data_IF_390917940393
#
_entry.id   IF_390917940393
#
_cell.length_a   1.000
_cell.length_b   1.000
_cell.length_c   1.000
_cell.angle_alpha   90.00
_cell.angle_beta   90.00
_cell.angle_gamma   90.00
#
_symmetry.space_group_name_H-M   'P 1'
#
loop_
_entity.id
_entity.type
_entity.pdbx_description
1 polymer ?
#
# COMPACT_ATOMS: atom_id res chain seq x y z
N UNK A 1 -5.55 26.83 -70.05
CA UNK A 1 -4.60 27.05 -70.87
C UNK A 1 -3.80 26.38 -70.54
N UNK A 2 -3.00 25.49 -70.74
CA UNK A 2 -1.71 25.02 -71.60
C UNK A 2 -0.29 25.40 -70.32
N UNK A 3 0.58 24.32 -70.17
CA UNK A 3 1.14 23.38 -71.21
C UNK A 3 2.07 22.39 -70.64
N UNK A 4 1.99 21.15 -71.23
CA UNK A 4 2.95 20.28 -70.95
C UNK A 4 4.40 20.50 -71.02
N UNK A 5 5.46 19.99 -70.34
CA UNK A 5 6.62 20.13 -71.11
C UNK A 5 7.52 18.60 -70.81
N UNK A 6 7.62 17.52 -71.85
CA UNK A 6 8.39 16.37 -71.77
C UNK A 6 10.08 16.38 -71.47
N UNK A 7 10.52 15.76 -70.52
CA UNK A 7 12.13 15.51 -71.19
C UNK A 7 12.39 14.25 -71.07
N UNK A 8 13.40 13.93 -71.94
CA UNK A 8 13.83 12.86 -72.48
C UNK A 8 14.64 12.10 -71.62
N UNK A 9 14.81 10.88 -71.70
CA UNK A 9 15.06 9.75 -70.58
C UNK A 9 17.08 10.15 -71.28
N UNK A 10 17.54 9.28 -70.25
CA UNK A 10 18.70 8.74 -70.43
C UNK A 10 19.05 7.10 -69.68
N UNK A 11 19.14 6.03 -70.34
CA UNK A 11 19.53 5.03 -69.34
C UNK A 11 20.99 4.51 -69.42
N UNK A 12 21.30 4.64 -68.23
CA UNK A 12 22.73 3.58 -68.30
C UNK A 12 22.58 2.58 -67.49
N UNK A 13 22.73 1.28 -67.97
CA UNK A 13 23.24 -0.17 -67.76
C UNK A 13 23.99 -0.19 -66.36
N UNK A 14 22.88 -1.16 -65.69
CA UNK A 14 23.80 -1.76 -64.73
C UNK A 14 23.91 -3.29 -65.22
N UNK A 15 25.34 -3.28 -64.25
CA UNK A 15 26.25 -4.51 -64.53
C UNK A 15 25.65 -5.50 -63.24
N UNK A 16 25.33 -6.96 -63.22
CA UNK A 16 25.21 -8.04 -62.14
C UNK A 16 26.07 -8.43 -61.02
N UNK A 17 25.24 -7.49 -59.89
CA UNK A 17 25.78 -8.03 -58.79
C UNK A 17 25.49 -9.13 -58.12
N UNK A 18 26.55 -10.02 -58.02
CA UNK A 18 26.31 -11.73 -57.42
C UNK A 18 26.20 -11.76 -56.24
N UNK A 19 24.89 -12.15 -55.67
CA UNK A 19 24.35 -12.69 -54.56
C UNK A 19 25.22 -14.10 -53.84
N UNK A 20 25.71 -13.66 -52.47
CA UNK A 20 26.24 -14.50 -51.87
C UNK A 20 25.25 -14.31 -50.43
N UNK A 21 24.75 -16.07 -50.94
CA UNK A 21 23.79 -16.30 -50.00
C UNK A 21 24.53 -16.70 -48.52
N UNK A 22 24.57 -15.74 -47.74
CA UNK A 22 24.55 -16.24 -46.26
C UNK A 22 23.32 -16.64 -45.50
N UNK A 23 23.88 -18.01 -45.24
CA UNK A 23 23.00 -18.90 -44.26
C UNK A 23 23.61 -18.92 -42.69
N UNK A 24 22.37 -17.77 -42.56
CA UNK A 24 22.58 -17.27 -40.84
C UNK A 24 21.31 -18.30 -40.01
N UNK A 25 22.74 -19.76 -39.56
CA UNK A 25 21.83 -20.36 -38.43
C UNK A 25 21.25 -19.87 -37.49
N UNK A 26 19.77 -19.66 -37.18
CA UNK A 26 19.47 -19.33 -35.81
C UNK A 26 19.83 -19.79 -35.00
N UNK A 27 20.62 -19.72 -34.24
CA UNK A 27 20.61 -20.87 -33.09
C UNK A 27 19.87 -20.24 -31.83
N UNK A 28 18.52 -20.66 -31.29
CA UNK A 28 17.56 -19.83 -30.50
C UNK A 28 18.54 -20.67 -29.45
N UNK A 29 19.64 -19.78 -28.81
CA UNK A 29 19.84 -19.80 -27.32
C UNK A 29 18.46 -19.85 -26.22
N UNK A 30 18.37 -20.74 -26.12
CA UNK A 30 17.21 -20.81 -24.64
C UNK A 30 18.18 -20.14 -23.35
N UNK A 31 17.97 -18.87 -22.94
CA UNK A 31 17.87 -18.53 -22.04
C UNK A 31 18.21 -19.51 -20.76
N UNK A 32 19.36 -19.33 -19.73
CA UNK A 32 19.92 -20.28 -19.21
C UNK A 32 19.16 -20.39 -18.07
N UNK A 33 19.06 -21.71 -17.54
CA UNK A 33 17.50 -21.84 -16.52
C UNK A 33 18.34 -21.40 -15.48
N UNK A 34 17.81 -20.26 -14.20
CA UNK A 34 17.94 -20.00 -13.44
C UNK A 34 18.31 -21.20 -12.57
N UNK A 35 19.33 -20.87 -12.14
CA UNK A 35 19.26 -21.78 -10.40
C UNK A 35 18.34 -21.47 -9.47
N UNK A 36 17.46 -22.86 -9.18
CA UNK A 36 16.68 -23.02 -8.63
C UNK A 36 16.73 -22.35 -7.28
N UNK A 37 17.82 -22.72 -6.59
CA UNK A 37 18.21 -21.89 -5.33
C UNK A 37 18.42 -20.56 -5.20
N UNK A 38 18.75 -19.75 -6.04
CA UNK A 38 18.31 -18.25 -6.13
C UNK A 38 17.41 -17.67 -6.35
N UNK A 39 16.24 -18.37 -6.92
CA UNK A 39 15.06 -17.70 -7.27
C UNK A 39 13.73 -18.23 -5.80
N UNK A 40 14.16 -19.08 -5.04
CA UNK A 40 13.63 -18.99 -3.68
C UNK A 40 13.77 -18.18 -2.61
N UNK A 41 12.73 -17.59 -2.01
CA UNK A 41 12.45 -16.71 -1.45
C UNK A 41 11.62 -17.11 0.05
N UNK A 42 11.94 -17.11 1.33
CA UNK A 42 11.33 -18.18 2.18
C UNK A 42 10.54 -18.72 2.04
N UNK A 43 10.79 -19.88 1.70
CA UNK A 43 10.42 -20.99 0.78
C UNK A 43 9.44 -21.31 -0.20
N UNK A 44 9.29 -19.88 -0.94
CA UNK A 44 8.08 -19.79 -2.06
C UNK A 44 9.33 -19.73 -3.41
N UNK A 45 9.09 -20.41 -4.41
CA UNK A 45 9.64 -20.15 -5.50
C UNK A 45 8.86 -19.00 -6.73
N UNK A 46 10.00 -18.06 -6.94
CA UNK A 46 9.47 -17.15 -7.19
C UNK A 46 9.62 -17.40 -9.01
N UNK A 47 8.50 -17.16 -9.92
CA UNK A 47 8.51 -17.42 -10.90
C UNK A 47 8.78 -15.61 -11.54
N UNK A 48 9.74 -15.64 -12.82
CA UNK A 48 9.72 -14.54 -13.71
C UNK A 48 11.06 -13.65 -12.40
N UNK A 49 11.68 -13.71 -11.83
CA UNK A 49 12.38 -13.57 -10.56
C UNK A 49 12.61 -11.56 -11.08
N UNK A 50 13.35 -11.32 -12.00
CA UNK A 50 13.87 -10.54 -12.92
C UNK A 50 12.84 -9.49 -13.42
N UNK A 51 11.68 -10.29 -13.83
CA UNK A 51 10.36 -8.94 -13.79
C UNK A 51 10.25 -7.55 -13.58
N UNK A 52 10.62 -6.58 -14.06
CA UNK A 52 10.61 -5.11 -13.12
C UNK A 52 9.06 -4.90 -12.46
N UNK A 53 9.18 -5.08 -11.69
CA UNK A 53 7.58 -4.74 -10.71
C UNK A 53 7.60 -2.87 -10.73
N UNK A 54 9.38 -2.30 -10.50
CA UNK A 54 9.22 -0.91 -10.61
C UNK A 54 10.31 -0.55 -11.71
N UNK A 55 9.52 -0.35 -12.74
CA UNK A 55 10.87 -0.20 -13.94
C UNK A 55 11.27 1.18 -13.77
N UNK A 56 11.31 2.17 -13.75
CA UNK A 56 11.94 3.33 -13.05
C UNK A 56 12.81 3.26 -11.69
N UNK A 57 12.85 1.84 -10.99
CA UNK A 57 13.90 2.23 -10.35
C UNK A 57 14.89 1.14 -10.42
N UNK A 58 14.45 0.42 -11.72
CA UNK A 58 14.90 -1.48 -12.12
C UNK A 58 14.58 -2.20 -10.60
N UNK A 59 13.95 -2.39 -10.07
CA UNK A 59 13.04 -2.86 -8.69
C UNK A 59 12.69 -4.31 -9.29
N UNK A 60 12.95 -4.91 -9.37
CA UNK A 60 12.51 -6.65 -10.04
C UNK A 60 11.09 -7.49 -8.84
N UNK A 61 10.79 -8.44 -9.13
CA UNK A 61 9.92 -9.26 -8.49
C UNK A 61 10.66 -10.21 -7.48
N UNK A 62 11.86 -10.25 -7.57
CA UNK A 62 12.65 -11.08 -6.04
C UNK A 62 13.12 -10.41 -5.19
N UNK A 63 13.28 -9.05 -5.88
CA UNK A 63 13.67 -7.86 -5.01
C UNK A 63 12.85 -7.43 -4.29
N UNK A 64 11.44 -7.54 -4.50
CA UNK A 64 10.08 -6.99 -4.00
C UNK A 64 10.08 -8.35 -2.90
N UNK A 65 10.22 -9.44 -3.18
CA UNK A 65 9.64 -10.97 -2.42
C UNK A 65 11.18 -10.99 -1.33
N UNK A 66 12.68 -10.45 -1.19
CA UNK A 66 13.24 -10.18 -0.07
C UNK A 66 13.00 -9.25 0.46
N UNK A 67 12.58 -7.93 -0.29
CA UNK A 67 11.82 -7.03 0.86
C UNK A 67 11.53 -7.47 1.92
N UNK A 68 10.11 -8.50 1.43
CA UNK A 68 9.53 -8.79 2.60
C UNK A 68 10.34 -9.78 3.39
N UNK A 69 10.80 -10.67 2.86
CA UNK A 69 11.47 -11.65 3.83
C UNK A 69 12.73 -11.04 4.90
N UNK A 70 12.88 -9.96 4.53
CA UNK A 70 13.66 -9.10 5.38
C UNK A 70 13.35 -8.43 6.52
N UNK A 71 11.98 -7.97 6.47
CA UNK A 71 11.16 -7.77 7.00
C UNK A 71 9.89 -8.60 7.69
N UNK A 72 10.55 -9.76 7.72
CA UNK A 72 9.37 -11.06 8.62
C UNK A 72 8.80 -10.40 9.60
N UNK A 73 9.63 -10.17 10.62
CA UNK A 73 9.19 -9.93 12.21
C UNK A 73 8.48 -8.43 12.20
N UNK A 74 8.65 -7.78 11.39
CA UNK A 74 7.79 -6.69 11.26
C UNK A 74 6.43 -6.28 10.49
N UNK A 75 6.89 -7.24 9.26
CA UNK A 75 5.49 -7.14 8.75
C UNK A 75 4.27 -7.62 9.30
N UNK A 76 4.67 -9.37 9.17
CA UNK A 76 3.55 -10.54 9.77
C UNK A 76 2.61 -10.46 10.72
N UNK A 77 3.60 -9.24 11.88
CA UNK A 77 2.29 -8.63 12.69
C UNK A 77 1.05 -7.98 12.32
N UNK A 78 1.84 -7.27 11.68
CA UNK A 78 0.50 -6.25 10.94
C UNK A 78 -0.66 -6.55 10.18
N UNK A 79 -0.12 -7.85 9.21
CA UNK A 79 -1.07 -8.37 8.47
C UNK A 79 -2.07 -9.92 9.26
N UNK A 80 -1.27 -10.05 9.72
CA UNK A 80 -1.88 -12.01 10.23
C UNK A 80 -3.65 -11.85 10.76
N UNK A 81 -4.09 -12.90 10.45
CA UNK A 81 -5.19 -12.81 10.86
C UNK A 81 -6.40 -11.84 10.42
N UNK A 82 -6.08 -11.19 9.42
CA UNK A 82 -6.84 -10.17 8.84
C UNK A 82 -7.33 -10.08 7.62
N UNK A 83 -8.68 -9.87 7.31
CA UNK A 83 -8.88 -9.74 5.52
C UNK A 83 -7.94 -9.03 4.81
N UNK A 84 -7.79 -9.23 3.73
CA UNK A 84 -7.05 -8.57 2.90
C UNK A 84 -7.42 -7.68 1.67
N UNK A 85 -7.23 -6.73 0.81
CA UNK A 85 -7.66 -6.38 -0.31
C UNK A 85 -5.94 -6.16 -0.83
N UNK A 86 -6.12 -5.93 -2.07
CA UNK A 86 -4.24 -6.28 -2.38
C UNK A 86 -4.73 -5.22 -4.21
N UNK A 87 -3.42 -4.86 -4.65
CA UNK A 87 -3.26 -4.40 -5.64
C UNK A 87 -2.45 -5.25 -6.40
N UNK A 88 -2.39 -6.13 -7.20
CA UNK A 88 -2.08 -6.51 -8.52
C UNK A 88 -1.63 -6.28 -9.66
N UNK A 89 -0.46 -6.09 -9.96
CA UNK A 89 0.51 -5.70 -10.80
C UNK A 89 1.07 -6.54 -11.45
N UNK A 90 0.09 -7.65 -12.34
CA UNK A 90 1.47 -8.66 -13.03
C UNK A 90 1.98 -8.13 -13.64
N UNK A 91 2.22 -6.90 -14.22
CA UNK A 91 3.09 -6.98 -15.65
C UNK A 91 4.21 -5.84 -14.58
N UNK A 92 4.14 -5.43 -13.30
CA UNK A 92 4.55 -4.48 -12.79
C UNK A 92 4.24 -3.32 -13.08
N UNK A 93 4.17 -1.89 -12.18
CA UNK A 93 3.97 -1.05 -13.09
C UNK A 93 4.15 -0.08 -13.87
N UNK A 94 4.42 -0.84 -15.06
CA UNK A 94 4.53 -0.38 -16.36
C UNK A 94 3.14 -0.90 -17.38
N UNK A 95 2.22 -1.28 -16.65
CA UNK A 95 0.86 -1.62 -16.94
C UNK A 95 -0.45 -1.50 -15.78
N UNK A 96 -1.18 -1.09 -15.85
CA UNK A 96 -2.35 -0.52 -15.16
C UNK A 96 -2.09 -1.56 -13.95
N UNK A 97 -2.28 -1.53 -12.49
CA UNK A 97 -2.64 -2.42 -11.32
C UNK A 97 -4.21 -2.81 -11.60
N UNK A 98 -4.45 -3.33 -10.75
CA UNK A 98 -5.87 -4.16 -10.18
C UNK A 98 -5.78 -4.35 -9.30
N UNK A 99 -6.98 -3.80 -8.29
CA UNK A 99 -7.54 -4.03 -7.12
C UNK A 99 -8.61 -4.98 -6.77
N UNK A 100 -8.01 -6.38 -5.90
CA UNK A 100 -8.48 -7.30 -5.62
C UNK A 100 -9.02 -7.20 -4.28
N UNK A 101 -10.32 -7.45 -3.97
CA UNK A 101 -11.00 -7.87 -2.53
C UNK A 101 -11.15 -9.13 -2.28
N UNK A 102 -11.35 -9.98 -3.62
CA UNK A 102 -11.91 -11.11 -3.22
C UNK A 102 -10.75 -12.09 -3.90
N UNK A 103 -10.75 -13.14 -3.60
CA UNK A 103 -9.40 -14.07 -3.71
C UNK A 103 -10.09 -14.78 -4.82
N UNK A 104 -8.89 -15.01 -5.97
CA UNK A 104 -9.30 -15.65 -6.49
C UNK A 104 -9.69 -17.36 -6.74
N UNK A 105 -10.10 -18.08 -7.77
CA UNK A 105 -9.84 -19.56 -8.09
C UNK A 105 -8.84 -19.93 -7.65
N UNK A 106 -7.73 -19.41 -8.21
CA UNK A 106 -6.19 -19.70 -7.91
C UNK A 106 -5.71 -19.06 -6.95
N UNK A 107 -4.10 -19.25 -5.86
CA UNK A 107 -3.49 -18.71 -5.74
C UNK A 107 -2.55 -19.99 -4.49
N UNK A 108 -1.63 -19.41 -4.05
CA UNK A 108 -0.54 -20.31 -3.38
C UNK A 108 -1.44 -20.80 -1.89
N UNK A 109 -1.09 -21.96 -1.62
CA UNK A 109 -1.57 -22.90 -0.36
C UNK A 109 -1.30 -22.17 0.80
N UNK A 110 -0.06 -21.26 1.10
CA UNK A 110 0.24 -20.41 2.30
C UNK A 110 -1.01 -19.30 2.87
N UNK A 111 -1.34 -19.06 1.60
CA UNK A 111 -2.69 -18.02 2.08
C UNK A 111 -3.92 -18.66 2.21
N UNK A 112 -4.52 -18.52 3.30
CA UNK A 112 -5.71 -18.59 3.69
C UNK A 112 -6.96 -17.72 3.26
N UNK A 113 -7.98 -18.83 3.34
CA UNK A 113 -8.80 -18.35 2.69
C UNK A 113 -10.26 -18.25 3.46
N UNK A 114 -11.27 -16.86 3.76
CA UNK A 114 -11.76 -16.72 4.77
C UNK A 114 -12.65 -16.12 3.58
N UNK A 115 -14.34 -17.02 3.63
CA UNK A 115 -15.94 -16.55 3.74
C UNK A 115 -16.09 -15.07 4.96
N UNK A 116 -16.31 -14.50 4.24
CA UNK A 116 -17.43 -13.44 4.89
C UNK A 116 -18.42 -13.06 4.12
N UNK A 117 -19.11 -12.67 5.35
CA UNK A 117 -20.63 -12.28 4.73
C UNK A 117 -20.73 -10.80 4.17
N UNK A 118 -20.57 -10.02 3.59
CA UNK A 118 -20.75 -8.89 2.96
C UNK A 118 -22.38 -8.36 2.85
N UNK A 119 -22.82 -7.19 3.27
CA UNK A 119 -24.13 -6.57 2.90
C UNK A 119 -24.95 -7.79 1.81
N UNK A 120 -24.47 -7.92 1.03
CA UNK A 120 -25.75 -8.22 -0.42
C UNK A 120 -25.30 -9.87 -0.62
N UNK A 121 -24.44 -10.40 0.04
CA UNK A 121 -23.14 -11.50 -0.23
C UNK A 121 -22.04 -12.24 0.20
N UNK A 122 -21.47 -13.82 0.15
CA UNK A 122 -20.72 -13.81 0.23
C UNK A 122 -19.49 -13.74 -0.15
N UNK A 123 -18.45 -12.72 0.31
CA UNK A 123 -16.77 -12.93 -0.42
C UNK A 123 -15.99 -13.67 0.37
N UNK A 124 -14.92 -13.93 -0.27
CA UNK A 124 -14.07 -15.05 0.10
C UNK A 124 -12.67 -13.97 0.01
N UNK A 125 -12.02 -13.82 0.85
CA UNK A 125 -10.70 -13.00 1.44
C UNK A 125 -9.61 -13.70 1.47
N UNK A 126 -8.09 -13.45 1.49
CA UNK A 126 -7.19 -14.08 1.38
C UNK A 126 -6.61 -13.13 3.43
N UNK A 127 -5.84 -14.24 3.73
CA UNK A 127 -5.04 -13.62 4.86
C UNK A 127 -3.49 -14.55 4.80
N UNK A 128 -3.15 -13.36 5.09
CA UNK A 128 -1.50 -13.92 5.33
C UNK A 128 -0.40 -14.30 6.43
N UNK A 129 -0.83 -15.21 7.24
CA UNK A 129 -0.11 -15.36 8.96
C UNK A 129 1.11 -15.62 8.46
N UNK A 130 1.95 -15.59 8.06
CA UNK A 130 3.23 -15.78 8.18
C UNK A 130 4.01 -15.55 6.68
N UNK A 131 5.07 -15.53 7.02
CA UNK A 131 5.93 -14.48 6.32
C UNK A 131 5.84 -14.97 4.60
N UNK A 132 5.93 -16.76 5.02
CA UNK A 132 5.49 -17.29 3.53
C UNK A 132 4.84 -16.97 2.13
N UNK A 133 3.37 -16.89 3.37
CA UNK A 133 2.32 -16.51 2.99
C UNK A 133 2.21 -14.49 1.97
N UNK A 134 3.24 -13.89 3.14
CA UNK A 134 3.44 -12.22 2.20
C UNK A 134 4.05 -12.46 0.83
N UNK A 135 5.05 -13.57 1.40
CA UNK A 135 6.07 -13.52 0.05
C UNK A 135 5.21 -14.32 -1.19
N UNK A 136 4.22 -14.83 -0.89
CA UNK A 136 3.84 -15.78 -1.65
C UNK A 136 2.35 -14.25 -2.69
N UNK A 137 2.48 -13.37 -1.76
CA UNK A 137 1.54 -12.23 -2.44
C UNK A 137 2.50 -11.79 -3.33
N UNK A 138 3.97 -11.56 -3.49
CA UNK A 138 5.25 -10.93 -4.04
C UNK A 138 5.00 -12.03 -5.43
N UNK A 139 5.12 -12.86 -5.02
CA UNK A 139 4.98 -14.55 -6.30
C UNK A 139 3.78 -14.24 -7.00
N UNK A 140 2.61 -13.45 -6.77
CA UNK A 140 1.65 -13.56 -7.21
C UNK A 140 1.36 -11.74 -7.92
N UNK A 141 2.33 -11.21 -8.10
CA UNK A 141 2.77 -10.01 -8.62
C UNK A 141 1.33 -8.99 -7.63
N UNK A 142 1.41 -8.95 -6.22
CA UNK A 142 0.83 -7.93 -5.36
C UNK A 142 2.28 -6.77 -5.03
N UNK A 143 1.82 -5.87 -5.23
CA UNK A 143 2.45 -4.94 -4.98
C UNK A 143 2.13 -3.96 -3.53
N UNK A 144 0.74 -3.59 -3.12
CA UNK A 144 0.15 -2.85 -1.87
C UNK A 144 -0.67 -4.09 -1.36
N UNK A 145 -0.35 -4.02 -0.09
CA UNK A 145 -1.27 -5.00 0.83
C UNK A 145 -1.70 -4.11 1.73
N UNK A 146 -3.40 -4.27 1.55
CA UNK A 146 -4.27 -3.31 2.60
C UNK A 146 -4.76 -4.07 3.83
N UNK A 147 -5.16 -3.85 4.61
CA UNK A 147 -5.74 -4.72 5.62
C UNK A 147 -7.07 -4.15 6.87
N UNK A 148 -8.03 -5.12 6.74
CA UNK A 148 -9.15 -4.64 8.09
C UNK A 148 -8.37 -4.34 8.93
N UNK A 149 -9.70 -3.04 9.56
CA UNK A 149 -9.39 -2.70 10.70
C UNK A 149 -9.88 -4.07 12.27
N UNK A 150 -10.34 -5.09 11.39
CA UNK A 150 -11.09 -5.96 12.51
C UNK A 150 -9.56 -7.69 11.74
N UNK A 151 -9.76 -8.40 12.52
CA UNK A 151 -9.47 -9.65 12.71
C UNK A 151 -10.55 -10.70 12.39
N UNK A 152 -9.80 -11.83 11.89
CA UNK A 152 -10.71 -13.50 11.59
C UNK A 152 -11.38 -13.77 12.69
N UNK A 153 -11.03 -13.70 13.23
CA UNK A 153 -11.43 -13.89 15.06
C UNK A 153 -13.00 -13.17 15.40
N UNK A 154 -12.71 -12.29 15.40
CA UNK A 154 -13.73 -11.11 15.49
C UNK A 154 -14.15 -10.30 14.28
N UNK A 155 -14.89 -10.28 13.12
CA UNK A 155 -14.81 -9.79 12.06
C UNK A 155 -15.33 -8.49 12.27
N UNK A 156 -16.51 -8.41 13.15
CA UNK A 156 -17.93 -7.50 13.60
C UNK A 156 -16.70 -6.18 14.40
N UNK A 157 -15.99 -6.53 15.54
CA UNK A 157 -15.44 -5.63 15.96
C UNK A 157 -14.05 -5.61 15.88
N UNK A 158 -13.71 -4.22 15.72
CA UNK A 158 -12.48 -3.81 15.24
C UNK A 158 -11.73 -3.49 16.57
N UNK A 159 -10.58 -3.69 16.43
CA UNK A 159 -8.93 -3.98 16.98
C UNK A 159 -8.20 -2.99 16.81
N UNK A 160 -8.77 -1.68 16.01
CA UNK A 160 -7.53 -0.91 15.60
C UNK A 160 -8.82 0.38 14.85
N UNK A 161 -8.41 1.39 15.30
CA UNK A 161 -9.25 2.76 14.68
C UNK A 161 -8.10 3.39 13.77
N UNK A 162 -8.37 3.78 12.39
CA UNK A 162 -6.92 4.59 11.56
C UNK A 162 -8.03 5.84 11.37
N UNK A 163 -7.32 6.70 11.37
CA UNK A 163 -7.47 8.00 10.54
C UNK A 163 -6.55 8.42 9.53
N UNK A 164 -6.99 8.52 8.14
CA UNK A 164 -6.56 8.70 6.95
C UNK A 164 -6.05 10.40 6.97
N UNK A 165 -4.95 10.83 6.67
CA UNK A 165 -5.45 12.68 6.62
C UNK A 165 -4.86 12.36 5.45
N UNK A 166 -5.33 12.53 4.39
CA UNK A 166 -4.77 12.85 3.12
C UNK A 166 -4.97 14.09 2.85
N UNK A 167 -3.59 14.58 2.54
CA UNK A 167 -3.70 16.55 2.11
C UNK A 167 -3.89 16.31 0.34
N UNK A 168 -4.71 17.98 -0.05
CA UNK A 168 -4.32 18.27 -1.25
C UNK A 168 -3.28 18.51 -1.94
N UNK A 169 -3.57 18.72 -3.28
CA UNK A 169 -1.95 19.21 -3.84
C UNK A 169 -0.99 20.21 -2.92
N UNK A 170 -1.78 21.31 -2.67
CA UNK A 170 -1.24 22.71 -1.96
C UNK A 170 -1.04 22.90 -0.52
N UNK A 171 -1.32 21.35 -0.25
CA UNK A 171 -0.80 21.10 1.04
C UNK A 171 0.84 20.67 1.30
N UNK A 172 1.20 21.44 2.25
CA UNK A 172 2.99 21.43 2.61
C UNK A 172 2.92 19.71 3.98
N UNK A 173 4.00 19.41 3.89
CA UNK A 173 4.24 18.07 4.94
C UNK A 173 4.15 18.66 6.34
N UNK A 174 4.88 19.45 6.82
CA UNK A 174 4.29 20.57 7.57
C UNK A 174 2.92 20.44 8.25
N UNK A 175 1.99 20.67 7.63
CA UNK A 175 1.02 21.13 7.62
C UNK A 175 0.06 19.49 7.71
N UNK A 176 0.58 18.48 7.26
CA UNK A 176 -0.20 17.32 7.38
C UNK A 176 0.58 16.61 8.68
N UNK A 177 1.77 17.09 9.21
CA UNK A 177 2.50 16.52 10.40
C UNK A 177 1.85 17.08 11.96
N UNK A 178 1.66 18.46 11.90
CA UNK A 178 0.43 19.42 12.36
C UNK A 178 -1.05 18.80 12.79
N UNK A 179 -1.45 18.37 11.10
CA UNK A 179 -2.89 17.71 11.43
C UNK A 179 -2.87 16.25 12.07
N UNK A 180 -1.70 15.68 12.12
CA UNK A 180 -1.25 14.39 12.55
C UNK A 180 -1.07 14.53 14.20
N UNK A 181 -0.25 15.44 14.74
CA UNK A 181 -0.32 15.77 16.09
C UNK A 181 -1.58 15.99 16.86
N UNK A 182 -2.65 17.23 16.15
CA UNK A 182 -3.98 16.98 16.79
C UNK A 182 -5.15 16.45 16.82
N UNK A 183 -5.01 15.31 15.71
CA UNK A 183 -5.60 14.10 15.72
C UNK A 183 -5.01 13.75 17.22
N UNK A 184 -3.60 13.23 17.33
CA UNK A 184 -3.15 12.28 18.64
C UNK A 184 -3.10 13.39 19.95
N UNK A 185 -3.56 14.41 20.20
CA UNK A 185 -3.83 15.44 21.13
C UNK A 185 -5.15 15.34 21.40
N UNK A 186 -6.17 15.40 20.55
CA UNK A 186 -7.21 15.06 21.01
C UNK A 186 -7.69 13.78 21.48
N UNK A 187 -6.76 12.70 20.80
CA UNK A 187 -6.78 11.10 21.05
C UNK A 187 -6.70 11.44 22.79
N UNK A 188 -5.44 11.84 23.03
CA UNK A 188 -5.03 11.51 24.35
C UNK A 188 -6.13 12.72 25.63
N UNK A 189 -6.99 13.32 24.67
CA UNK A 189 -7.99 14.08 25.86
C UNK A 189 -9.16 13.26 26.09
N UNK A 190 -9.04 11.85 25.23
CA UNK A 190 -10.50 11.01 25.16
C UNK A 190 -9.80 9.75 25.99
N UNK A 191 -8.41 9.72 26.60
CA UNK A 191 -7.60 8.76 27.20
C UNK A 191 -6.97 7.52 26.25
N UNK A 192 -6.74 7.74 25.06
CA UNK A 192 -6.23 6.75 23.79
C UNK A 192 -5.06 7.08 23.15
N UNK A 193 -3.96 6.66 23.76
CA UNK A 193 -2.83 6.30 22.75
C UNK A 193 -2.47 6.64 21.01
N UNK A 194 -1.88 6.52 20.71
CA UNK A 194 -1.84 6.90 19.47
C UNK A 194 -0.21 6.60 18.53
N UNK A 195 -0.63 5.98 17.62
CA UNK A 195 0.90 5.75 16.86
C UNK A 195 0.81 6.31 15.56
N UNK A 196 1.50 6.80 15.15
CA UNK A 196 1.87 7.46 13.54
C UNK A 196 2.83 6.40 12.53
N UNK A 197 2.24 6.59 11.13
CA UNK A 197 2.80 5.98 10.16
C UNK A 197 2.23 6.98 8.45
N UNK A 198 3.65 6.51 7.79
CA UNK A 198 3.25 7.47 6.19
C UNK A 198 2.27 6.37 5.94
N UNK A 199 1.80 7.00 4.79
CA UNK A 199 0.43 6.49 3.80
C UNK A 199 1.75 5.51 2.51
N UNK A 200 2.86 5.61 2.44
CA UNK A 200 3.17 5.60 1.69
C UNK A 200 3.03 6.79 0.18
N UNK A 201 2.49 7.74 0.37
CA UNK A 201 2.67 8.52 -0.10
C UNK A 201 2.63 10.20 0.74
N UNK A 202 2.01 11.07 0.15
CA UNK A 202 1.91 12.27 1.06
C UNK A 202 1.26 12.84 2.24
N UNK A 203 0.37 11.08 2.70
CA UNK A 203 -0.50 11.51 4.17
C UNK A 203 0.28 10.69 4.97
N UNK A 204 -0.67 10.60 5.96
CA UNK A 204 -0.05 9.98 7.40
C UNK A 204 -0.97 9.35 8.00
N UNK A 205 -1.10 8.26 8.57
CA UNK A 205 -2.16 7.35 9.34
C UNK A 205 -2.18 7.78 10.57
N UNK A 206 -2.71 8.24 11.55
CA UNK A 206 -3.04 7.95 12.89
C UNK A 206 -3.65 7.01 13.26
N UNK A 207 -3.08 5.68 14.00
CA UNK A 207 -3.37 4.29 14.15
C UNK A 207 -3.43 4.12 15.92
N UNK A 208 -4.71 3.65 16.00
CA UNK A 208 -5.34 3.20 17.78
C UNK A 208 -5.55 2.23 17.80
N UNK A 209 -5.01 1.15 18.41
CA UNK A 209 -4.67 -0.23 18.98
C UNK A 209 -6.02 0.01 20.07
N UNK A 210 -7.19 -0.92 19.94
CA UNK A 210 -7.70 -1.24 21.14
C UNK A 210 -8.58 -2.29 21.26
N UNK A 211 -9.04 -2.52 22.52
CA UNK A 211 -9.59 -3.87 22.82
C UNK A 211 -11.33 -3.99 21.82
N UNK A 212 -11.48 -5.15 21.24
CA UNK A 212 -12.81 -5.48 20.26
C UNK A 212 -14.05 -5.47 21.12
N UNK A 213 -14.30 -4.11 22.31
CA UNK A 213 -15.21 -3.92 22.87
C UNK A 213 -16.64 -3.59 21.97
N UNK A 214 -16.40 -2.03 20.73
CA UNK A 214 -16.92 -1.75 20.02
C UNK A 214 -17.22 -2.41 18.73
N UNK A 215 -18.43 -2.18 18.20
CA UNK A 215 -18.62 -2.64 16.92
C UNK A 215 -18.51 -2.09 15.92
N UNK A 216 -18.49 -2.36 14.41
CA UNK A 216 -17.95 -1.35 13.02
C UNK A 216 -18.54 0.01 13.44
N UNK A 217 -20.00 -0.24 13.65
CA UNK A 217 -20.64 0.85 13.50
C UNK A 217 -20.39 1.95 14.59
N UNK A 218 -20.57 1.44 15.31
CA UNK A 218 -19.44 2.55 17.14
C UNK A 218 -18.31 2.65 16.67
N UNK A 219 -17.08 2.04 15.95
CA UNK A 219 -16.12 2.59 15.89
C UNK A 219 -16.18 3.56 14.89
N UNK A 220 -16.67 3.44 13.71
CA UNK A 220 -16.99 4.54 12.39
C UNK A 220 -17.40 6.18 13.18
N UNK A 221 -18.64 5.55 13.92
CA UNK A 221 -19.59 6.56 14.53
C UNK A 221 -18.23 7.55 15.34
N UNK A 222 -17.59 6.86 15.99
CA UNK A 222 -16.63 7.67 16.94
C UNK A 222 -15.74 8.67 16.12
N UNK A 223 -14.87 7.47 15.04
CA UNK A 223 -14.02 7.81 14.48
C UNK A 223 -14.25 9.23 13.48
N UNK A 224 -15.50 9.43 13.39
CA UNK A 224 -16.47 10.44 12.18
C UNK A 224 -16.27 11.61 13.59
N UNK A 225 -16.91 11.33 14.66
CA UNK A 225 -16.91 12.82 15.68
C UNK A 225 -15.60 13.05 15.97
N UNK A 226 -14.48 12.58 15.96
CA UNK A 226 -13.15 12.96 16.05
C UNK A 226 -13.16 13.85 15.20
N UNK A 227 -13.35 12.93 13.75
CA UNK A 227 -12.78 14.48 12.49
C UNK A 227 -13.88 15.28 12.45
N UNK A 228 -14.71 15.34 12.68
CA UNK A 228 -15.37 16.42 12.44
C UNK A 228 -15.40 17.64 13.70
N UNK A 229 -14.78 17.08 15.14
CA UNK A 229 -14.72 18.09 15.99
C UNK A 229 -13.11 18.54 15.24
N UNK A 230 -12.22 17.53 14.70
CA UNK A 230 -10.71 18.38 14.17
C UNK A 230 -10.84 19.76 13.50
N UNK A 231 -11.99 19.04 12.15
CA UNK A 231 -11.78 19.95 10.59
C UNK A 231 -13.26 21.09 11.19
N UNK A 232 -13.81 21.25 12.57
CA UNK A 232 -14.38 22.66 13.18
C UNK A 232 -13.46 23.24 13.39
N UNK A 233 -12.20 23.32 14.10
CA UNK A 233 -10.70 23.46 14.29
C UNK A 233 -10.29 24.65 13.62
N UNK A 234 -10.51 24.65 12.07
CA UNK A 234 -9.54 24.98 11.09
C UNK A 234 -10.43 24.70 9.68
N UNK A 235 -11.70 25.17 9.08
CA UNK A 235 -12.12 24.73 8.10
C UNK A 235 -11.95 24.99 6.70
N UNK A 236 -10.67 26.25 7.10
CA UNK A 236 -10.11 26.38 5.83
C UNK A 236 -9.19 25.05 5.39
N UNK A 237 -8.14 24.87 6.61
CA UNK A 237 -7.51 23.44 6.69
C UNK A 237 -7.98 22.16 6.22
N UNK A 238 -9.01 22.13 7.54
CA UNK A 238 -9.58 20.71 7.59
C UNK A 238 -10.73 20.36 6.95
N UNK A 239 -10.91 19.52 6.98
CA UNK A 239 -12.57 18.66 6.39
C UNK A 239 -12.68 16.86 6.23
N UNK A 240 -14.16 16.97 6.39
CA UNK A 240 -14.50 15.33 6.24
C UNK A 240 -15.41 15.45 5.18
N UNK A 241 -15.70 15.96 4.14
CA UNK A 241 -15.92 16.05 2.75
C UNK A 241 -14.68 15.58 1.69
N UNK A 242 -15.09 14.03 1.68
CA UNK A 242 -14.94 13.29 0.66
C UNK A 242 -14.42 14.23 -1.42
N UNK A 243 -15.20 14.80 -1.52
CA UNK A 243 -15.58 15.39 -2.85
C UNK A 243 -14.48 16.39 -3.02
N UNK A 244 -13.43 15.74 -4.15
CA UNK A 244 -12.44 16.66 -4.55
C UNK A 244 -12.04 17.91 -4.78
N UNK A 245 -13.20 18.60 -5.38
CA UNK A 245 -13.53 19.91 -5.72
C UNK A 245 -13.37 20.55 -4.22
N UNK A 246 -12.37 21.73 -4.58
CA UNK A 246 -12.29 22.50 -3.23
C UNK A 246 -11.65 22.05 -2.09
N UNK A 247 -10.91 20.80 -2.57
CA UNK A 247 -9.92 20.33 -1.28
C UNK A 247 -8.60 20.63 -1.26
N UNK A 248 -8.29 21.71 -2.92
CA UNK A 248 -6.74 21.68 -2.82
C UNK A 248 -5.91 22.15 -1.87
N UNK A 249 -6.34 22.75 -1.27
CA UNK A 249 -5.57 23.74 0.46
C UNK A 249 -5.85 23.22 1.72
N UNK A 250 -7.05 21.70 1.44
CA UNK A 250 -7.08 21.05 2.45
C UNK A 250 -6.80 19.64 2.86
N UNK A 251 -6.85 19.34 4.05
CA UNK A 251 -6.58 17.94 4.34
C UNK A 251 -7.76 17.22 4.80
N UNK A 252 -8.02 16.37 3.77
CA UNK A 252 -9.31 15.36 4.50
C UNK A 252 -8.86 14.73 5.78
N UNK A 253 -9.70 14.31 6.63
CA UNK A 253 -9.80 13.42 7.98
C UNK A 253 -10.63 12.81 7.66
N UNK A 254 -9.73 11.31 6.95
CA UNK A 254 -10.99 10.51 6.30
C UNK A 254 -11.09 9.16 7.64
N UNK A 255 -12.20 9.33 8.03
CA UNK A 255 -12.89 8.23 9.13
C UNK A 255 -13.16 7.33 8.09
N UNK A 256 -13.43 7.11 7.01
CA UNK A 256 -14.30 5.91 6.12
C UNK A 256 -13.33 4.53 6.36
N UNK A 257 -12.02 4.38 6.51
CA UNK A 257 -11.11 3.68 6.62
C UNK A 257 -11.50 2.83 7.72
N UNK A 258 -12.44 3.44 9.09
CA UNK A 258 -13.24 2.12 9.95
C UNK A 258 -14.59 1.78 9.91
N UNK A 259 -14.91 2.08 8.71
CA UNK A 259 -16.13 1.24 7.51
C UNK A 259 -15.59 -0.04 7.64
N UNK A 260 -17.11 -0.77 7.49
CA UNK A 260 -17.12 -2.08 7.35
C UNK A 260 -16.45 -2.64 5.78
N UNK A 261 -15.58 -3.52 5.16
CA UNK A 261 -15.16 -4.31 4.49
C UNK A 261 -14.05 -3.02 3.58
N UNK A 262 -13.97 -1.81 4.62
CA UNK A 262 -12.76 -0.52 4.18
C UNK A 262 -11.35 -1.32 4.36
N UNK A 263 -10.68 -0.45 3.75
CA UNK A 263 -9.30 -0.98 4.12
C UNK A 263 -8.10 0.09 3.99
N UNK A 264 -7.06 -0.30 4.96
CA UNK A 264 -5.85 1.01 5.03
C UNK A 264 -4.74 0.13 4.42
N UNK A 265 -3.54 1.01 3.85
CA UNK A 265 -2.59 0.46 3.48
C UNK A 265 -1.70 -0.12 4.59
N UNK A 266 -1.20 -1.23 4.64
CA UNK A 266 -0.33 -1.79 5.81
C UNK A 266 0.84 -1.31 5.93
N UNK A 267 0.99 -1.33 8.01
CA UNK A 267 2.60 -1.37 7.35
C UNK A 267 3.79 -1.95 6.89
N UNK A 268 4.58 -1.02 6.85
CA UNK A 268 5.65 -1.90 5.72
C UNK A 268 5.12 -2.26 4.35
N UNK A 269 4.18 -2.24 4.22
CA UNK A 269 3.65 -2.50 2.82
C UNK A 269 4.49 -1.34 1.73
N UNK A 270 4.87 -1.24 0.51
CA UNK A 270 5.08 -0.76 -0.50
C UNK A 270 4.05 0.10 -1.18
N UNK A 271 4.08 0.92 -1.72
CA UNK A 271 2.99 1.48 -2.87
C UNK A 271 3.24 1.45 -4.38
N UNK A 272 2.41 1.25 -5.10
CA UNK A 272 2.45 0.02 -6.55
C UNK A 272 2.31 2.12 -7.14
N UNK A 273 3.23 2.84 -7.03
CA UNK A 273 3.41 4.37 -7.15
C UNK A 273 5.23 4.35 -7.95
N UNK A 274 5.23 5.49 -8.81
CA UNK A 274 6.23 5.60 -8.82
C UNK A 274 7.42 5.89 -7.59
N UNK A 275 8.88 5.44 -7.00
CA UNK A 275 9.59 6.10 -6.37
C UNK A 275 9.54 4.49 -4.95
N UNK A 276 8.76 3.41 -5.34
CA UNK A 276 8.50 2.92 -4.28
C UNK A 276 8.29 3.28 -2.59
N UNK A 277 7.36 4.32 -2.67
CA UNK A 277 7.67 4.46 -1.14
C UNK A 277 7.12 3.53 -0.21
N UNK A 278 7.02 3.49 0.92
CA UNK A 278 6.22 2.55 1.85
C UNK A 278 5.58 3.13 3.11
N UNK A 279 4.34 2.79 3.12
CA UNK A 279 3.77 2.64 4.44
C UNK A 279 4.61 2.48 5.77
N UNK A 280 5.49 3.76 6.20
CA UNK A 280 6.27 3.32 7.51
C UNK A 280 5.78 3.69 8.76
N UNK A 281 5.72 2.82 9.36
CA UNK A 281 5.57 3.19 11.47
C UNK A 281 6.41 3.96 11.66
N UNK A 282 6.44 5.31 12.33
CA UNK A 282 7.72 5.87 12.73
C UNK A 282 7.51 6.79 14.01
N UNK A 283 8.45 6.91 14.79
CA UNK A 283 7.99 7.59 16.08
C UNK A 283 7.56 8.73 16.02
N UNK A 284 6.51 9.99 16.83
CA UNK A 284 5.93 11.13 16.65
C UNK A 284 7.38 11.80 16.51
N UNK A 285 8.34 11.79 16.67
CA UNK A 285 9.89 12.78 17.14
C UNK A 285 10.33 12.86 14.96
N UNK A 286 10.00 11.27 14.88
CA UNK A 286 10.54 11.40 13.31
C UNK A 286 9.77 11.94 12.09
N UNK A 287 8.72 12.78 12.48
CA UNK A 287 7.92 12.82 11.44
C UNK A 287 8.17 14.20 10.75
N UNK A 288 9.73 14.87 11.30
CA UNK A 288 10.31 16.20 10.60
C UNK A 288 10.90 15.88 9.20
N UNK A 289 11.18 14.39 8.84
CA UNK A 289 11.65 13.70 7.74
C UNK A 289 10.30 13.86 6.95
N UNK A 290 11.01 14.05 5.70
CA UNK A 290 10.14 13.70 4.22
C UNK A 290 10.05 12.76 3.70
N UNK A 291 8.38 12.26 3.68
CA UNK A 291 7.72 11.00 3.39
C UNK A 291 8.68 10.24 2.52
N UNK A 292 9.13 11.04 1.22
CA UNK A 292 9.43 10.12 0.18
C UNK A 292 11.27 9.50 0.80
N UNK A 293 11.46 9.62 1.53
CA UNK A 293 12.75 9.17 2.25
C UNK A 293 12.65 7.46 2.55
N UNK A 294 11.67 7.65 3.06
CA UNK A 294 11.01 5.69 3.29
C UNK A 294 10.50 5.38 1.30
N UNK A 295 11.87 4.02 1.48
CA UNK A 295 11.28 3.09 0.18
C UNK A 295 11.59 2.17 0.40
N UNK A 296 11.23 1.07 -0.65
CA UNK A 296 11.70 -0.11 -0.71
C UNK A 296 13.38 -0.43 -0.43
N UNK A 297 14.00 0.57 -0.73
CA UNK A 297 14.96 0.48 -0.85
C UNK A 297 15.93 1.03 0.91
N UNK A 298 14.96 2.05 1.00
CA UNK A 298 16.04 2.80 2.53
C UNK A 298 14.77 1.92 3.90
N UNK A 299 14.04 1.06 3.76
CA UNK A 299 13.43 0.96 4.73
C UNK A 299 13.93 -0.50 5.67
N UNK A 300 14.85 -1.03 4.66
CA UNK A 300 15.09 -2.50 5.01
C UNK A 300 16.86 -1.51 6.11
N UNK A 301 17.62 -1.01 5.46
CA UNK A 301 18.39 0.13 6.17
C UNK A 301 18.59 0.95 7.10
N UNK A 302 17.25 1.31 7.47
CA UNK A 302 16.87 2.43 8.81
C UNK A 302 16.79 1.40 9.72
N UNK A 303 15.65 -0.35 9.70
CA UNK A 303 15.40 -1.16 10.26
C UNK A 303 16.08 -1.80 11.00
N UNK A 304 17.83 -2.09 10.21
CA UNK A 304 19.18 -2.39 10.55
C UNK A 304 19.54 -1.60 12.08
N UNK A 305 19.08 -0.87 11.69
CA UNK A 305 19.65 0.67 13.00
C UNK A 305 18.69 1.09 13.42
N UNK A 306 17.45 0.84 14.09
CA UNK A 306 16.68 0.97 15.09
C UNK A 306 17.24 0.31 16.31
N UNK A 307 17.28 0.44 17.52
CA UNK A 307 17.97 -0.45 18.91
C UNK A 307 16.11 -0.69 19.35
N UNK A 308 15.24 0.51 19.15
CA UNK A 308 14.10 -0.24 19.42
C UNK A 308 12.48 -0.02 18.64
N UNK A 309 11.91 -0.90 18.37
CA UNK A 309 10.54 -0.82 17.41
C UNK A 309 9.75 0.46 17.75
N UNK A 310 9.28 1.80 16.99
CA UNK A 310 8.72 2.57 17.69
C UNK A 310 7.39 1.85 17.63
N UNK A 311 6.54 1.00 17.55
CA UNK A 311 5.55 0.63 17.59
C UNK A 311 5.63 -0.50 18.69
N UNK A 312 6.83 -0.75 19.44
CA UNK A 312 6.69 -1.98 20.78
C UNK A 312 5.20 -1.80 21.30
N UNK A 313 5.29 -0.62 21.74
CA UNK A 313 3.65 -0.31 23.22
C UNK A 313 2.56 -0.44 22.35
N UNK A 314 2.84 -0.38 20.65
CA UNK A 314 1.33 -0.65 20.13
C UNK A 314 0.96 -2.25 20.49
N UNK A 315 1.74 -3.00 20.49
CA UNK A 315 1.29 -4.62 20.73
C UNK A 315 0.66 -5.06 22.50
N UNK A 316 0.92 -3.33 23.06
CA UNK A 316 0.75 -4.31 24.93
C UNK A 316 -0.06 -3.13 25.40
N UNK A 317 0.09 -2.20 24.63
CA UNK A 317 -1.34 -1.14 25.40
C UNK A 317 -2.77 -1.79 25.37
N UNK A 318 -3.43 -1.76 26.37
CA UNK A 318 -5.15 -2.29 26.80
C UNK A 318 -5.25 -1.05 26.50
N UNK A 319 -6.17 -0.41 26.14
CA UNK A 319 -7.11 0.59 25.98
C UNK A 319 -8.58 -0.03 25.07
N UNK A 320 -9.51 1.04 25.28
CA UNK A 320 -10.62 0.57 24.52
C UNK A 320 -11.26 2.36 24.66
N UNK A 321 -12.55 2.38 23.89
CA UNK A 321 -13.25 3.26 23.90
C UNK A 321 -14.25 3.00 25.10
N UNK A 322 -14.54 4.17 25.78
CA UNK A 322 -15.06 4.09 26.75
C UNK A 322 -16.41 4.98 26.37
N UNK A 323 -17.64 4.53 27.53
CA UNK A 323 -18.77 5.26 27.15
C UNK A 323 -18.04 6.80 27.47
N UNK A 324 -17.52 6.86 28.34
CA UNK A 324 -16.94 8.43 28.61
C UNK A 324 -16.35 9.08 26.92
N UNK A 325 -15.44 8.31 26.86
CA UNK A 325 -14.75 8.55 25.25
C UNK A 325 -15.54 9.10 24.46
N UNK A 326 -17.02 8.01 24.46
CA UNK A 326 -17.61 8.23 23.16
C UNK A 326 -18.47 9.30 23.41
N UNK A 327 -19.34 9.82 24.83
CA UNK A 327 -19.79 10.91 25.31
C UNK A 327 -19.60 12.07 24.98
N UNK A 328 -17.84 12.12 25.45
CA UNK A 328 -17.06 13.54 24.98
C UNK A 328 -17.20 13.74 23.69
N UNK A 329 -16.83 12.83 22.46
CA UNK A 329 -16.58 12.97 21.23
C UNK A 329 -18.30 13.71 20.64
N UNK A 330 -19.07 13.27 21.47
CA UNK A 330 -20.24 14.07 21.35
C UNK A 330 -20.95 15.57 21.16
N UNK A 331 -19.91 15.59 22.31
CA UNK A 331 -20.06 17.07 22.77
C UNK A 331 -18.94 18.17 22.52
N UNK A 332 -17.91 17.75 21.50
CA UNK A 332 -16.89 18.23 20.73
C UNK A 332 -17.45 18.90 19.56
#
# INVERSE_FOLDING_TARGET
>A
MAKATKATGRATRRSPVRRVSATSRNVTQKPPTADPGKSTVAGVRISHPDRLIYPDLGISKIQLARYYEHLADWIVPHVAGRPLTLVHCPAGLAAPCIYLKHAKAWGPSALRRVKIQEKTKVGEYLVADSIEAVVSLAQMGIVEIHTWNSTIEDIERPNRIVWDLDPGPAVTWKQVVKAAGLVSTVLKTLGLTSWVKTTGGRGLHVVVPIKPARDVAECLEFSRGVSDAIARTDPQLYTTTFAKLGRERKILIDYLRNNRTNTSICAYSPRARPGAMVSMPLDWGDLNASPERWTLSTVPQRLKRLRTDPWAKYWTVAQEISDASFGAVQGL
#
